data_IF_425175531383
#
_entry.id   IF_425175531383
#
_cell.length_a   1.000
_cell.length_b   1.000
_cell.length_c   1.000
_cell.angle_alpha   90.00
_cell.angle_beta   90.00
_cell.angle_gamma   90.00
#
_symmetry.space_group_name_H-M   'P 1'
#
loop_
_entity.id
_entity.type
_entity.pdbx_description
1 polymer ?
#
# COMPACT_ATOMS: atom_id res chain seq x y z
N UNK A 1 -0.06 -13.75 -23.47
CA UNK A 1 -0.91 -13.87 -21.97
C UNK A 1 -2.33 -13.88 -22.43
N UNK A 2 -2.73 -12.40 -22.67
CA UNK A 2 -4.19 -12.75 -22.48
C UNK A 2 -4.65 -13.59 -23.93
N UNK A 3 -3.99 -13.92 -25.24
CA UNK A 3 -4.60 -15.11 -25.44
C UNK A 3 -4.39 -16.37 -25.15
N UNK A 4 -3.32 -17.07 -23.83
CA UNK A 4 -3.92 -18.28 -23.72
C UNK A 4 -4.40 -17.90 -22.33
N UNK A 5 -5.66 -17.03 -22.11
CA UNK A 5 -6.68 -16.92 -21.13
C UNK A 5 -6.02 -16.74 -19.23
N UNK A 6 -4.44 -16.74 -19.12
CA UNK A 6 -3.76 -16.03 -18.36
C UNK A 6 -4.16 -14.68 -17.52
N UNK A 7 -4.52 -13.96 -18.11
CA UNK A 7 -4.91 -12.13 -18.04
C UNK A 7 -6.62 -11.64 -19.08
N UNK A 8 -7.04 -11.31 -18.11
CA UNK A 8 -8.13 -10.52 -18.63
C UNK A 8 -7.68 -8.86 -19.50
N UNK A 9 -7.94 -8.42 -20.25
CA UNK A 9 -7.57 -7.25 -20.97
C UNK A 9 -8.65 -6.45 -20.57
N UNK A 10 -8.64 -5.14 -19.99
CA UNK A 10 -9.76 -4.45 -19.94
C UNK A 10 -9.41 -2.44 -20.15
N UNK A 11 -10.15 -1.92 -20.89
CA UNK A 11 -9.71 -1.12 -21.22
C UNK A 11 -11.09 0.64 -20.01
N UNK A 12 -10.93 0.71 -19.08
CA UNK A 12 -12.54 0.85 -18.26
C UNK A 12 -12.45 1.98 -18.84
N UNK A 13 -11.25 3.18 -19.03
CA UNK A 13 -11.71 4.27 -19.56
C UNK A 13 -11.11 5.08 -20.89
N UNK A 14 -11.45 5.77 -21.67
CA UNK A 14 -10.89 6.37 -22.85
C UNK A 14 -9.51 6.95 -22.23
N UNK A 15 -8.17 6.68 -22.89
CA UNK A 15 -7.44 7.87 -22.85
C UNK A 15 -6.49 6.91 -21.67
N UNK A 16 -7.22 6.54 -20.69
CA UNK A 16 -6.10 5.63 -19.52
C UNK A 16 -6.03 4.38 -20.43
N UNK A 17 -4.45 3.78 -18.73
CA UNK A 17 -3.82 2.69 -18.87
C UNK A 17 -4.93 1.71 -19.21
N UNK A 18 -4.10 0.65 -20.29
CA UNK A 18 -5.18 -0.68 -20.18
C UNK A 18 -4.35 -1.27 -18.82
N UNK A 19 -5.96 -2.29 -18.25
CA UNK A 19 -5.91 -2.85 -17.44
C UNK A 19 -5.47 -4.11 -17.47
N UNK A 20 -4.77 -5.00 -16.97
CA UNK A 20 -4.55 -6.12 -17.05
C UNK A 20 -4.80 -6.89 -15.82
N UNK A 21 -6.07 -8.02 -16.02
CA UNK A 21 -6.29 -8.71 -14.47
C UNK A 21 -6.13 -10.39 -14.75
N UNK A 22 -5.30 -10.74 -13.52
CA UNK A 22 -5.11 -12.09 -13.59
C UNK A 22 -6.63 -12.34 -13.52
N UNK A 23 -6.36 -13.80 -14.77
CA UNK A 23 -8.05 -14.96 -14.11
C UNK A 23 -7.79 -15.80 -13.21
N UNK A 24 -8.65 -16.75 -13.20
CA UNK A 24 -8.17 -18.03 -11.93
C UNK A 24 -6.96 -18.96 -12.66
N UNK A 25 -7.24 -19.07 -14.09
CA UNK A 25 -6.12 -19.93 -14.71
C UNK A 25 -5.01 -19.09 -14.73
N UNK A 26 -4.43 -17.98 -15.04
CA UNK A 26 -3.35 -17.51 -14.87
C UNK A 26 -2.88 -17.33 -13.47
N UNK A 27 -3.83 -17.42 -11.70
CA UNK A 27 -2.84 -17.45 -10.98
C UNK A 27 -3.13 -18.78 -10.43
N UNK A 28 -3.21 -19.36 -11.22
CA UNK A 28 -2.98 -21.35 -10.61
C UNK A 28 -1.67 -21.33 -11.46
N UNK A 29 -1.88 -21.01 -12.68
CA UNK A 29 -0.56 -20.96 -13.40
C UNK A 29 0.82 -20.66 -12.86
N UNK A 30 0.90 -19.74 -11.74
CA UNK A 30 2.00 -18.70 -10.86
C UNK A 30 2.00 -19.85 -9.81
N UNK A 31 0.37 -20.60 -9.62
CA UNK A 31 0.41 -21.58 -8.12
C UNK A 31 0.16 -20.23 -7.24
N UNK A 32 -0.22 -19.32 -7.67
CA UNK A 32 -1.55 -18.42 -6.43
C UNK A 32 -2.80 -18.56 -5.91
N UNK A 33 -2.24 -19.27 -4.78
CA UNK A 33 -3.78 -19.61 -4.08
C UNK A 33 -4.58 -18.35 -3.94
N UNK A 34 -4.72 -17.32 -4.25
CA UNK A 34 -5.97 -16.19 -4.33
C UNK A 34 -7.15 -16.33 -5.08
N UNK A 35 -7.75 -15.91 -4.69
CA UNK A 35 -9.39 -16.11 -5.92
C UNK A 35 -8.78 -15.50 -6.40
N UNK A 36 -9.37 -15.05 -7.98
CA UNK A 36 -9.56 -14.08 -8.85
C UNK A 36 -9.79 -12.44 -8.25
N UNK A 37 -9.28 -12.07 -8.73
CA UNK A 37 -9.43 -10.24 -8.01
C UNK A 37 -10.64 -9.56 -8.45
N UNK A 38 -11.59 -9.29 -7.64
CA UNK A 38 -12.86 -8.01 -7.83
C UNK A 38 -12.03 -7.05 -8.64
N UNK A 39 -13.10 -6.23 -9.90
CA UNK A 39 -12.84 -5.38 -10.07
C UNK A 39 -13.69 -4.26 -9.90
N UNK A 40 -13.35 -2.97 -8.91
CA UNK A 40 -13.81 -1.86 -8.44
C UNK A 40 -12.88 -0.63 -9.36
N UNK A 41 -14.36 -0.30 -10.01
CA UNK A 41 -13.97 0.92 -11.21
C UNK A 41 -14.07 2.45 -10.60
N UNK A 42 -14.26 2.16 -8.84
CA UNK A 42 -13.84 3.52 -8.22
C UNK A 42 -12.95 3.48 -7.68
N UNK A 43 -12.06 2.81 -7.46
CA UNK A 43 -10.57 2.75 -6.98
C UNK A 43 -9.53 2.23 -8.43
N UNK A 44 -10.00 2.61 -9.53
CA UNK A 44 -9.25 2.44 -9.96
C UNK A 44 -7.79 2.83 -10.11
N UNK A 45 -7.80 4.39 -10.16
CA UNK A 45 -6.21 5.33 -9.63
C UNK A 45 -5.58 4.53 -8.57
N UNK A 46 -5.64 4.42 -7.51
CA UNK A 46 -5.34 4.22 -6.50
C UNK A 46 -5.10 2.23 -6.53
N UNK A 47 -5.54 1.29 -7.28
CA UNK A 47 -4.64 0.21 -7.75
C UNK A 47 -4.13 -0.27 -9.07
N UNK A 48 -4.33 0.87 -9.95
CA UNK A 48 -3.20 1.18 -10.52
C UNK A 48 -1.88 1.65 -10.05
N UNK A 49 -1.98 2.73 -9.07
CA UNK A 49 -1.14 3.51 -7.92
C UNK A 49 -0.10 2.41 -7.72
N UNK A 50 -1.19 1.26 -6.47
CA UNK A 50 -0.37 0.64 -5.98
C UNK A 50 0.59 -0.85 -7.05
N UNK A 51 -0.37 -1.17 -8.09
CA UNK A 51 0.38 -1.81 -9.06
C UNK A 51 1.82 -1.44 -9.25
N UNK A 52 1.38 0.22 -9.55
CA UNK A 52 3.03 1.37 -10.04
C UNK A 52 3.98 1.08 -8.80
N UNK A 53 3.67 1.29 -7.45
CA UNK A 53 4.51 0.70 -6.19
C UNK A 53 5.11 -0.20 -6.61
N UNK A 54 4.31 -1.54 -6.47
CA UNK A 54 5.27 -2.75 -6.29
C UNK A 54 5.99 -2.97 -7.34
N UNK A 55 5.79 -2.28 -8.72
CA UNK A 55 6.87 -2.34 -9.86
C UNK A 55 7.85 -1.56 -8.78
N UNK A 56 8.13 -0.52 -9.01
CA UNK A 56 9.03 0.31 -8.25
C UNK A 56 9.82 -0.28 -7.00
N UNK A 57 9.17 -1.19 -6.29
CA UNK A 57 9.75 -1.97 -4.94
C UNK A 57 10.35 -2.92 -5.28
N UNK A 58 9.53 -4.02 -6.45
CA UNK A 58 10.57 -4.84 -7.30
C UNK A 58 11.67 -4.77 -7.87
N UNK A 59 11.45 -2.98 -8.43
CA UNK A 59 13.02 -2.42 -9.26
C UNK A 59 14.05 -1.78 -8.38
N UNK A 60 13.63 -2.13 -6.89
CA UNK A 60 14.91 -1.49 -6.09
C UNK A 60 14.43 -0.13 -5.58
N UNK A 61 13.53 0.79 -6.00
CA UNK A 61 13.30 2.28 -5.92
C UNK A 61 13.33 2.30 -4.01
N UNK A 62 13.13 1.21 -3.01
CA UNK A 62 13.24 1.23 -1.69
C UNK A 62 14.33 0.64 -1.23
N UNK A 63 15.48 0.75 -2.12
CA UNK A 63 16.36 -0.27 -1.90
C UNK A 63 16.33 -1.76 -2.03
N UNK A 64 17.07 -2.46 -1.06
CA UNK A 64 16.81 -3.87 -0.77
C UNK A 64 15.74 -4.44 -0.15
N UNK A 65 15.04 -5.49 -0.56
CA UNK A 65 13.78 -5.76 -0.07
C UNK A 65 14.06 -7.92 -0.13
N UNK A 66 13.47 -8.19 1.02
CA UNK A 66 13.31 -9.47 1.23
C UNK A 66 11.93 -9.85 1.03
N UNK A 67 11.09 -9.20 1.05
CA UNK A 67 9.70 -9.29 0.55
C UNK A 67 8.92 -7.99 0.57
N UNK A 68 7.65 -8.05 -0.57
CA UNK A 68 7.02 -7.15 -0.54
C UNK A 68 5.52 -7.81 -0.88
N UNK A 69 4.42 -7.58 0.38
CA UNK A 69 3.61 -8.40 0.57
C UNK A 69 2.42 -7.13 0.33
N UNK A 70 1.63 -7.15 -0.62
CA UNK A 70 0.47 -6.58 -0.77
C UNK A 70 -0.95 -6.65 0.12
N UNK A 71 -2.08 -5.82 0.10
CA UNK A 71 -2.58 -5.78 0.18
C UNK A 71 -3.83 -7.22 0.69
N UNK A 72 -3.55 -7.45 -0.46
CA UNK A 72 -4.58 -8.90 -0.93
C UNK A 72 -4.00 -10.17 -0.23
N UNK A 73 -2.81 -10.11 -0.09
CA UNK A 73 -2.24 -11.17 0.51
C UNK A 73 -2.45 -10.98 1.96
N UNK A 74 -2.45 -9.83 3.08
CA UNK A 74 -2.54 -9.67 3.85
C UNK A 74 -4.02 -9.78 4.38
N UNK A 75 -4.95 -9.65 4.06
CA UNK A 75 -6.35 -9.89 4.10
C UNK A 75 -6.64 -11.24 3.66
N UNK A 76 -5.99 -12.14 3.06
CA UNK A 76 -6.10 -13.47 3.13
C UNK A 76 -5.86 -14.36 3.82
N UNK A 77 -4.42 -13.97 4.80
CA UNK A 77 -3.75 -14.13 5.76
C UNK A 77 -4.71 -13.92 6.96
N UNK A 78 -5.41 -12.88 7.64
CA UNK A 78 -6.15 -12.49 8.30
C UNK A 78 -7.66 -13.36 8.56
N UNK A 79 -7.76 -13.58 7.00
CA UNK A 79 -9.13 -14.72 6.43
C UNK A 79 -9.35 -15.95 6.87
N UNK A 80 -7.58 -16.31 7.07
CA UNK A 80 -7.65 -17.87 7.15
C UNK A 80 -6.75 -18.06 8.67
N UNK A 81 -7.01 -17.24 9.43
CA UNK A 81 -6.46 -16.78 10.77
C UNK A 81 -6.99 -17.50 11.99
N UNK A 82 -6.01 -17.97 12.41
CA UNK A 82 -6.66 -18.81 13.93
C UNK A 82 -7.02 -17.89 14.93
N UNK A 83 -7.82 -18.03 15.67
CA UNK A 83 -8.08 -17.12 16.88
C UNK A 83 -6.92 -17.32 17.38
N UNK A 84 -7.06 -16.06 18.31
CA UNK A 84 -5.44 -15.52 19.24
C UNK A 84 -4.52 -15.25 18.31
N UNK A 85 -4.19 -15.67 16.63
CA UNK A 85 -3.20 -15.82 16.63
C UNK A 85 -2.72 -14.21 16.03
N UNK A 86 -1.53 -13.88 16.10
CA UNK A 86 -1.53 -12.65 15.46
C UNK A 86 -1.93 -12.01 13.68
N UNK A 87 -2.46 -11.29 14.09
CA UNK A 87 -3.00 -10.51 12.27
C UNK A 87 -1.75 -9.69 11.52
N UNK A 88 -2.10 -10.22 10.30
CA UNK A 88 -1.31 -10.07 9.51
C UNK A 88 -1.26 -8.16 9.21
N UNK A 89 -2.67 -7.93 9.31
CA UNK A 89 -3.04 -6.29 9.38
C UNK A 89 -2.67 -5.22 10.96
N UNK A 90 -2.81 -4.40 10.59
CA UNK A 90 -3.18 -3.49 11.56
C UNK A 90 -4.28 -3.17 12.52
N UNK A 91 -3.68 -3.62 13.95
CA UNK A 91 -5.14 -3.39 14.76
C UNK A 91 -5.66 -2.02 14.83
N UNK A 92 -7.02 -1.50 14.66
CA UNK A 92 -7.84 -0.59 14.97
C UNK A 92 -8.43 0.15 15.85
N UNK A 93 -8.06 -1.54 16.46
CA UNK A 93 -9.20 -1.20 18.11
C UNK A 93 -10.32 -1.65 18.00
N UNK A 94 -11.57 -1.74 19.11
CA UNK A 94 -12.55 -2.47 18.63
C UNK A 94 -12.91 -3.82 17.94
N UNK A 95 -13.96 -3.98 17.96
CA UNK A 95 -14.65 -5.60 16.75
C UNK A 95 -15.26 -4.89 15.83
N UNK A 96 -15.69 -5.97 14.42
CA UNK A 96 -16.21 -5.56 13.69
C UNK A 96 -17.50 -6.63 14.16
N UNK A 97 -18.58 -6.99 12.44
CA UNK A 97 -19.09 -7.83 12.56
C UNK A 97 -18.43 -9.16 13.07
N UNK A 98 -19.71 -10.08 13.78
CA UNK A 98 -19.00 -10.90 14.08
C UNK A 98 -17.95 -11.44 15.22
N UNK A 99 -17.55 -10.38 15.92
CA UNK A 99 -16.66 -10.23 16.84
C UNK A 99 -15.06 -10.34 16.20
N UNK A 100 -15.03 -10.10 14.90
CA UNK A 100 -13.28 -9.93 14.10
C UNK A 100 -13.15 -9.03 14.76
N UNK A 101 -11.53 -8.69 15.35
CA UNK A 101 -10.80 -7.72 15.29
C UNK A 101 -11.01 -6.78 13.83
N UNK A 102 -10.97 -5.23 14.11
CA UNK A 102 -10.72 -4.25 12.62
C UNK A 102 -9.69 -4.79 13.06
N UNK A 103 -9.40 -4.46 11.30
CA UNK A 103 -7.83 -4.62 11.18
C UNK A 103 -8.19 -3.79 9.75
N UNK A 104 -6.45 -2.80 9.79
CA UNK A 104 -6.44 -2.17 8.63
C UNK A 104 -5.44 -2.91 8.10
N UNK A 105 -5.19 -3.19 6.37
CA UNK A 105 -4.17 -3.66 5.30
C UNK A 105 -3.57 -3.05 4.85
N UNK A 106 -2.61 -2.41 4.97
CA UNK A 106 -1.43 -1.46 4.09
C UNK A 106 -1.86 -1.86 2.71
N UNK A 107 -1.61 -1.01 1.76
CA UNK A 107 -1.25 -1.35 0.29
C UNK A 107 -0.49 -2.34 0.02
N UNK A 108 0.75 -1.62 0.44
CA UNK A 108 1.93 -3.04 0.43
C UNK A 108 2.45 -3.00 2.02
N UNK A 109 3.13 -4.31 2.60
CA UNK A 109 4.26 -4.27 3.53
C UNK A 109 5.63 -4.82 2.66
N UNK A 110 6.71 -3.63 3.08
CA UNK A 110 8.13 -3.60 2.67
C UNK A 110 8.83 -4.62 3.61
N UNK A 111 9.53 -5.57 3.35
CA UNK A 111 10.27 -6.16 4.24
C UNK A 111 11.45 -6.01 4.09
N UNK A 112 12.65 -5.05 5.04
CA UNK A 112 14.36 -5.29 4.61
C UNK A 112 15.41 -5.99 4.65
N UNK A 113 16.27 -6.55 4.41
CA UNK A 113 16.98 -7.40 3.98
C UNK A 113 17.45 -7.95 5.34
N UNK A 114 17.42 -6.88 6.67
CA UNK A 114 17.68 -6.74 8.20
C UNK A 114 16.08 -6.85 8.90
N UNK A 115 15.48 -7.08 8.39
CA UNK A 115 14.07 -8.17 8.68
C UNK A 115 13.01 -7.07 9.34
N UNK A 116 13.18 -5.75 9.21
CA UNK A 116 12.63 -4.52 9.39
C UNK A 116 11.35 -4.41 8.65
N UNK A 117 9.89 -4.35 9.00
CA UNK A 117 9.01 -3.84 8.01
C UNK A 117 8.44 -2.23 8.15
N UNK A 118 7.98 -2.13 6.78
CA UNK A 118 7.81 -0.65 6.93
C UNK A 118 6.21 -0.62 5.57
N UNK A 119 5.49 0.04 6.55
CA UNK A 119 4.19 0.42 5.41
C UNK A 119 4.19 1.08 4.88
N UNK A 120 3.54 0.88 2.85
CA UNK A 120 3.58 1.98 2.02
C UNK A 120 1.93 2.28 2.65
N UNK A 121 1.44 3.14 2.04
CA UNK A 121 -0.33 3.38 1.89
C UNK A 121 0.32 4.56 0.72
N UNK A 122 -0.38 4.44 -0.22
CA UNK A 122 -1.10 5.25 -1.28
C UNK A 122 -2.27 6.42 -1.20
N UNK A 123 -2.30 7.18 -0.45
CA UNK A 123 -3.31 8.36 -0.48
C UNK A 123 -3.82 9.37 -1.11
N UNK A 124 -4.41 8.65 -1.96
CA UNK A 124 -5.08 10.21 -3.10
C UNK A 124 -6.30 10.79 -2.85
N UNK A 125 -6.78 10.73 -1.79
CA UNK A 125 -7.77 10.78 -1.24
C UNK A 125 -8.17 11.36 0.18
N UNK A 126 -8.41 12.15 0.82
CA UNK A 126 -8.28 12.81 2.34
C UNK A 126 -9.67 11.27 2.88
N UNK A 127 -8.77 10.80 3.73
CA UNK A 127 -9.67 10.05 4.89
C UNK A 127 -10.56 10.91 5.66
N UNK A 128 -11.32 10.53 6.70
CA UNK A 128 -11.63 11.14 7.64
C UNK A 128 -10.86 11.63 8.81
N UNK A 129 -10.95 12.87 9.70
CA UNK A 129 -9.64 12.75 11.10
C UNK A 129 -10.04 11.22 11.64
N UNK A 130 -10.83 10.79 12.13
CA UNK A 130 -11.10 9.76 13.19
C UNK A 130 -10.56 8.32 12.51
N UNK A 131 -10.53 8.03 11.17
CA UNK A 131 -10.08 7.31 10.66
C UNK A 131 -8.78 6.98 10.41
N UNK A 132 -8.03 7.92 10.42
CA UNK A 132 -6.64 8.54 10.04
C UNK A 132 -5.64 8.34 10.99
N UNK A 133 -6.58 8.96 12.44
CA UNK A 133 -6.17 8.66 13.67
C UNK A 133 -5.85 7.04 14.44
N UNK A 134 -6.93 6.47 14.06
CA UNK A 134 -7.33 5.10 14.25
C UNK A 134 -6.23 4.10 13.67
N UNK A 135 -5.51 4.66 12.24
CA UNK A 135 -4.75 4.14 11.52
C UNK A 135 -3.60 4.05 12.11
N UNK A 136 -3.25 5.71 12.77
CA UNK A 136 -1.73 5.71 12.56
C UNK A 136 -1.34 5.03 14.15
N UNK A 137 -2.39 5.62 15.34
CA UNK A 137 -2.35 4.91 16.92
C UNK A 137 -2.08 3.52 16.35
N UNK A 138 -2.78 2.57 15.27
CA UNK A 138 -2.37 1.26 14.90
C UNK A 138 -1.59 0.92 14.90
N UNK A 139 -0.95 1.62 13.87
CA UNK A 139 0.81 1.46 13.30
C UNK A 139 1.63 1.79 14.59
N UNK A 140 1.40 2.95 15.29
CA UNK A 140 2.39 3.28 16.94
C UNK A 140 2.57 2.48 17.62
N UNK A 141 1.08 1.32 17.88
CA UNK A 141 0.87 0.12 18.78
C UNK A 141 1.44 -1.16 18.31
N UNK A 142 1.95 -1.04 16.82
CA UNK A 142 2.60 -2.43 16.27
C UNK A 142 3.72 -2.35 16.23
N UNK A 143 4.96 -3.22 16.96
CA UNK A 143 5.96 -3.26 17.45
C UNK A 143 6.49 -3.77 16.16
N UNK A 144 5.59 -4.26 15.02
CA UNK A 144 6.14 -4.97 13.62
C UNK A 144 6.73 -3.77 12.60
N UNK A 145 6.13 -3.14 12.86
CA UNK A 145 6.58 -2.00 11.76
C UNK A 145 7.41 -1.26 12.25
N UNK A 146 8.79 -0.48 11.11
CA UNK A 146 9.65 0.52 11.93
C UNK A 146 9.10 1.69 11.26
N UNK A 147 8.45 1.65 10.35
CA UNK A 147 8.01 3.18 9.82
C UNK A 147 6.86 2.87 9.02
N UNK A 148 5.84 3.99 8.53
CA UNK A 148 5.05 3.61 7.62
C UNK A 148 5.02 4.90 6.81
N UNK A 149 5.30 4.49 5.18
CA UNK A 149 5.31 5.68 4.11
C UNK A 149 4.38 6.17 3.51
N UNK A 150 3.70 7.59 3.76
CA UNK A 150 2.69 7.63 2.89
C UNK A 150 2.90 8.29 1.65
N UNK A 151 2.64 8.01 0.56
CA UNK A 151 2.48 8.59 -0.49
C UNK A 151 1.54 9.43 -1.44
N UNK A 152 1.39 10.46 -1.30
CA UNK A 152 0.16 11.25 -1.35
C UNK A 152 0.40 11.89 -2.71
N UNK A 153 -0.96 12.11 -3.22
CA UNK A 153 -0.82 13.34 -4.70
C UNK A 153 -0.85 15.01 -4.24
N UNK A 154 -1.90 14.78 -3.62
CA UNK A 154 -2.01 16.62 -3.04
C UNK A 154 -1.56 17.08 -1.87
N UNK A 155 -1.60 18.61 -1.25
CA UNK A 155 -0.86 18.94 -0.29
C UNK A 155 -1.92 18.93 0.72
N UNK A 156 -3.26 19.11 0.39
CA UNK A 156 -4.21 18.46 1.58
C UNK A 156 -4.13 17.78 2.28
N UNK A 157 -3.96 16.56 1.25
CA UNK A 157 -3.69 15.18 1.90
C UNK A 157 -2.34 14.89 2.94
N UNK A 158 -1.33 15.09 2.73
CA UNK A 158 -0.21 15.48 3.32
C UNK A 158 -0.44 16.23 4.42
N UNK A 159 -1.00 17.43 4.53
CA UNK A 159 -0.93 18.10 5.53
C UNK A 159 -2.02 17.46 6.65
N UNK A 160 -3.09 17.03 6.45
CA UNK A 160 -3.71 15.82 6.88
C UNK A 160 -3.52 15.12 7.57
N UNK A 161 -2.58 14.21 6.96
CA UNK A 161 -1.64 12.87 7.84
C UNK A 161 -0.78 13.62 8.50
N UNK A 162 0.26 14.97 8.49
CA UNK A 162 1.03 15.69 8.84
C UNK A 162 0.70 15.47 10.56
N UNK A 163 -0.63 16.59 10.20
CA UNK A 163 -1.71 17.06 11.48
C UNK A 163 -1.74 16.02 12.08
N UNK A 164 -2.38 14.75 11.74
CA UNK A 164 -2.57 13.63 12.18
C UNK A 164 -2.05 13.30 13.45
N UNK A 165 -0.80 12.78 12.73
CA UNK A 165 0.95 12.44 13.05
C UNK A 165 1.42 13.73 14.76
N UNK A 166 1.68 14.72 14.10
CA UNK A 166 1.66 15.86 14.79
C UNK A 166 1.02 15.33 16.68
N UNK A 167 -0.65 14.84 16.59
CA UNK A 167 -1.63 15.16 17.26
C UNK A 167 -1.48 13.67 18.08
N UNK A 168 -1.06 12.97 17.52
CA UNK A 168 -0.82 11.62 18.23
C UNK A 168 0.48 11.34 18.85
N UNK A 169 1.29 12.39 18.46
CA UNK A 169 3.11 11.96 18.48
C UNK A 169 3.49 11.05 17.96
N UNK A 170 3.44 10.75 16.98
CA UNK A 170 3.98 9.51 16.09
C UNK A 170 4.71 10.12 14.30
N UNK A 171 4.84 11.29 14.56
CA UNK A 171 5.47 11.92 13.53
C UNK A 171 6.69 11.42 13.02
N UNK A 172 7.54 10.95 14.34
CA UNK A 172 8.67 9.98 13.75
C UNK A 172 8.76 8.70 13.14
N UNK A 173 7.56 8.51 13.26
CA UNK A 173 7.26 6.64 12.36
C UNK A 173 6.87 7.25 11.32
N UNK A 174 6.39 8.34 10.71
CA UNK A 174 5.53 8.78 9.66
C UNK A 174 6.32 9.29 8.68
N UNK A 175 6.63 8.96 7.49
CA UNK A 175 7.32 9.74 6.43
C UNK A 175 6.57 9.43 5.09
N UNK A 176 6.31 11.08 4.73
CA UNK A 176 5.48 11.57 3.85
C UNK A 176 6.35 11.95 1.93
N UNK A 177 5.91 11.26 1.68
CA UNK A 177 6.62 11.77 0.01
C UNK A 177 5.16 11.86 -1.07
N UNK A 178 5.60 12.73 -1.57
CA UNK A 178 4.70 13.47 -2.76
C UNK A 178 4.93 12.41 -4.14
N UNK A 179 3.69 12.14 -4.57
CA UNK A 179 4.22 11.19 -5.46
C UNK A 179 3.07 12.25 -6.61
N UNK A 180 3.87 11.76 -8.21
CA UNK A 180 2.63 12.66 -9.09
C UNK A 180 2.32 11.35 -9.93
N UNK A 181 0.75 11.09 -9.76
CA UNK A 181 0.23 10.53 -11.00
C UNK A 181 0.21 10.51 -12.42
N UNK A 182 1.39 10.41 -12.93
CA UNK A 182 1.07 10.70 -14.37
C UNK A 182 0.20 9.69 -15.05
N UNK A 183 -0.90 9.65 -14.66
CA UNK A 183 -2.20 9.32 -15.13
C UNK A 183 -2.87 10.59 -15.37
N UNK A 184 -1.66 10.69 -17.10
CA UNK A 184 -2.34 12.04 -17.29
C UNK A 184 -2.77 11.46 -19.22
N UNK A 185 -3.49 12.65 -20.02
CA UNK A 185 -3.96 12.22 -21.13
C UNK A 185 -2.80 12.12 -22.91
N UNK A 186 -1.42 11.46 -22.24
CA UNK A 186 -1.22 11.29 -23.60
C UNK A 186 -0.44 9.60 -23.58
N UNK A 187 0.11 9.02 -24.60
CA UNK A 187 0.45 7.95 -24.64
C UNK A 187 1.59 7.97 -24.39
N UNK A 188 2.62 8.20 -23.45
CA UNK A 188 3.67 8.87 -23.07
C UNK A 188 4.33 7.82 -21.82
N UNK A 189 4.78 7.06 -21.72
CA UNK A 189 5.05 5.96 -20.45
C UNK A 189 4.65 6.54 -19.06
N UNK A 190 3.51 5.75 -18.15
CA UNK A 190 3.62 6.30 -17.17
C UNK A 190 4.93 6.23 -15.94
N UNK A 191 5.58 7.34 -15.93
CA UNK A 191 6.38 7.59 -14.72
C UNK A 191 5.86 7.66 -13.36
N UNK A 192 5.71 7.13 -12.27
CA UNK A 192 5.65 7.64 -10.77
C UNK A 192 7.07 8.46 -10.61
N UNK A 193 7.06 9.19 -10.63
CA UNK A 193 8.75 10.39 -10.40
C UNK A 193 8.53 10.77 -8.86
N UNK A 194 9.24 10.00 -7.82
CA UNK A 194 9.54 10.67 -6.61
C UNK A 194 9.96 12.23 -6.76
N UNK A 195 9.38 13.30 -6.17
CA UNK A 195 9.98 14.76 -6.22
C UNK A 195 11.11 14.25 -5.20
N UNK A 196 12.00 14.47 -4.84
CA UNK A 196 12.88 14.58 -3.97
C UNK A 196 12.90 16.12 -3.89
N UNK A 197 12.75 16.20 -2.70
CA UNK A 197 12.56 17.50 -1.44
C UNK A 197 14.39 17.94 -1.50
N UNK A 198 14.69 18.82 -2.57
CA UNK A 198 16.12 19.57 -2.48
C UNK A 198 16.37 19.47 -0.67
N UNK A 199 17.52 18.30 -0.36
CA UNK A 199 17.65 18.46 0.59
C UNK A 199 18.20 17.29 1.98
N UNK A 200 16.69 16.65 1.66
CA UNK A 200 16.84 15.69 2.22
C UNK A 200 17.57 13.94 2.00
N UNK A 201 18.48 14.12 1.86
CA UNK A 201 18.90 12.49 2.05
C UNK A 201 18.28 11.46 2.90
N UNK A 202 17.07 10.70 2.57
CA UNK A 202 16.73 9.57 3.49
C UNK A 202 17.39 8.90 3.83
N UNK A 203 18.03 9.06 5.10
CA UNK A 203 18.92 8.02 5.84
C UNK A 203 17.67 7.49 6.46
N UNK A 204 17.66 6.09 6.12
CA UNK A 204 16.90 5.31 6.71
C UNK A 204 17.11 5.52 8.07
N UNK A 205 16.39 5.61 8.99
CA UNK A 205 17.31 5.72 10.53
C UNK A 205 17.83 4.66 11.24
N UNK A 206 19.41 5.09 11.60
CA UNK A 206 20.12 4.19 12.11
C UNK A 206 19.49 3.68 13.44
N UNK A 207 19.34 2.48 13.58
CA UNK A 207 19.31 1.52 14.58
C UNK A 207 19.70 2.59 15.98
N UNK A 208 19.17 2.55 16.91
CA UNK A 208 19.66 3.21 18.46
C UNK A 208 19.86 1.43 18.92
N UNK A 209 21.09 1.91 19.49
CA UNK A 209 21.39 0.51 20.36
C UNK A 209 21.27 0.84 21.65
#
# INVERSE_FOLDING_TARGET
>A
LAEGGLVNRRDPFPGEPRWYQMTGKGLAHIGNPLPTPGVNLSEYKHDVGVAWLWLAARGGTFGPLAEIVGARRLRSLDGSRERGAEPAGVRLGGFGPHGRERLHHPDLVLRTADGRRVALELELTPKSRTRLEKILAGYAADPRFAGVVYLVESRAVARSVQAAARRLGVSDLVHLQRVRSTVSRSASKPALTAERAPGSRTRMPEAVR
#
